data_IF_487534201962
#
_entry.id   IF_487534201962
#
_cell.length_a   1.000
_cell.length_b   1.000
_cell.length_c   1.000
_cell.angle_alpha   90.00
_cell.angle_beta   90.00
_cell.angle_gamma   90.00
#
_symmetry.space_group_name_H-M   'P 1'
#
loop_
_entity.id
_entity.type
_entity.pdbx_description
1 polymer ?
#
# COMPACT_ATOMS: atom_id res chain seq x y z
N UNK A 1 -25.53 -11.90 22.65
CA UNK A 1 -25.46 -11.39 21.03
C UNK A 1 -23.56 -12.62 21.06
N UNK A 2 -23.74 -13.47 20.32
CA UNK A 2 -22.96 -14.61 19.97
C UNK A 2 -21.39 -13.50 19.35
N UNK A 3 -20.27 -12.94 19.63
CA UNK A 3 -19.30 -12.91 18.76
C UNK A 3 -18.58 -13.63 17.70
N UNK A 4 -18.90 -12.98 16.29
CA UNK A 4 -18.14 -13.66 15.35
C UNK A 4 -16.79 -14.00 15.25
N UNK A 5 -16.26 -15.18 15.95
CA UNK A 5 -14.50 -14.69 15.77
C UNK A 5 -13.89 -14.70 14.35
N UNK A 6 -13.84 -13.88 13.62
CA UNK A 6 -13.35 -13.63 12.22
C UNK A 6 -11.82 -14.08 12.06
N UNK A 7 -11.35 -15.13 11.47
CA UNK A 7 -9.78 -15.40 11.48
C UNK A 7 -9.39 -14.76 10.62
N UNK A 8 -8.10 -14.61 11.16
CA UNK A 8 -6.85 -13.41 10.73
C UNK A 8 -6.79 -12.13 10.74
N UNK A 9 -8.26 -11.47 11.72
CA UNK A 9 -8.33 -10.23 12.58
C UNK A 9 -7.44 -9.97 13.68
N UNK A 10 -6.64 -9.01 13.65
CA UNK A 10 -5.92 -8.37 14.38
C UNK A 10 -6.58 -7.81 15.46
N UNK A 11 -5.93 -8.06 16.78
CA UNK A 11 -6.50 -7.44 17.85
C UNK A 11 -7.09 -5.62 17.77
N UNK A 12 -6.54 -4.80 16.92
CA UNK A 12 -6.74 -3.39 17.13
C UNK A 12 -7.05 -3.26 15.92
N UNK A 13 -6.62 -3.45 14.81
CA UNK A 13 -6.63 -2.17 13.69
C UNK A 13 -7.31 -3.02 12.22
N UNK A 14 -7.58 -4.09 12.12
CA UNK A 14 -7.58 -5.09 10.99
C UNK A 14 -7.34 -6.38 10.78
N UNK A 15 -6.77 -6.78 9.19
CA UNK A 15 -6.21 -7.39 8.94
C UNK A 15 -4.60 -7.21 8.16
N UNK A 16 -3.97 -8.37 8.24
CA UNK A 16 -2.62 -7.85 7.90
C UNK A 16 -2.01 -9.08 6.92
N UNK A 17 -1.63 -8.42 5.35
CA UNK A 17 -1.63 -9.27 4.18
C UNK A 17 -0.17 -8.86 3.45
N UNK A 18 0.90 -10.01 3.63
CA UNK A 18 1.65 -10.21 2.63
C UNK A 18 1.71 -10.73 1.09
N UNK A 19 1.69 -9.77 0.21
CA UNK A 19 1.78 -10.46 -1.60
C UNK A 19 3.25 -10.73 -1.95
N UNK A 20 3.59 -11.23 -2.34
CA UNK A 20 5.22 -11.43 -2.96
C UNK A 20 4.70 -11.70 -4.64
N UNK A 21 5.20 -11.34 -5.44
CA UNK A 21 5.39 -10.96 -6.69
C UNK A 21 6.80 -11.02 -7.71
N UNK A 22 7.66 -11.55 -8.54
CA UNK A 22 8.68 -11.40 -9.14
C UNK A 22 8.81 -10.86 -10.51
N UNK A 23 9.42 -10.09 -11.23
CA UNK A 23 9.32 -8.88 -11.75
C UNK A 23 10.32 -9.28 -12.55
N UNK A 24 11.07 -9.46 -14.03
CA UNK A 24 12.13 -9.52 -14.53
C UNK A 24 12.51 -7.98 -14.63
N UNK A 25 12.56 -6.69 -13.34
CA UNK A 25 13.37 -5.84 -13.32
C UNK A 25 14.13 -6.13 -12.25
N UNK A 26 15.03 -4.32 -12.58
CA UNK A 26 16.28 -4.06 -11.22
C UNK A 26 15.23 -3.63 -10.66
N UNK A 27 16.03 -3.60 -9.00
CA UNK A 27 15.69 -2.79 -8.00
C UNK A 27 15.31 -1.23 -8.31
N UNK A 28 15.95 -0.70 -8.92
CA UNK A 28 15.83 0.70 -8.83
C UNK A 28 14.94 1.19 -9.89
N UNK A 29 14.75 -0.03 -11.05
CA UNK A 29 13.76 0.41 -11.69
C UNK A 29 12.26 0.03 -10.97
N UNK A 30 12.32 -0.36 -10.20
CA UNK A 30 10.78 -1.06 -9.32
C UNK A 30 10.85 0.40 -8.54
N UNK A 31 12.15 0.46 -7.80
CA UNK A 31 12.00 1.51 -6.86
C UNK A 31 11.49 3.33 -7.92
N UNK A 32 12.20 3.48 -8.89
CA UNK A 32 11.54 4.57 -9.52
C UNK A 32 10.20 4.54 -10.45
N UNK A 33 9.87 3.14 -10.58
CA UNK A 33 8.25 3.32 -10.64
C UNK A 33 7.37 3.75 -9.77
N UNK A 34 7.53 3.11 -8.45
CA UNK A 34 6.65 3.12 -7.14
C UNK A 34 6.59 4.85 -6.55
N UNK A 35 7.89 5.42 -6.73
CA UNK A 35 7.81 6.66 -6.52
C UNK A 35 7.86 7.67 -7.53
N UNK A 36 7.32 7.58 -8.40
CA UNK A 36 6.98 8.32 -9.67
C UNK A 36 5.30 8.68 -9.22
N UNK A 37 4.95 9.50 -10.47
CA UNK A 37 3.71 10.06 -9.92
C UNK A 37 2.46 8.91 -10.44
N UNK A 38 2.78 7.86 -11.45
CA UNK A 38 2.34 7.34 -12.14
C UNK A 38 2.19 6.08 -10.86
N UNK A 39 3.35 4.99 -10.29
CA UNK A 39 2.97 4.55 -9.32
C UNK A 39 2.55 4.83 -8.21
N UNK A 40 2.63 5.76 -7.39
CA UNK A 40 2.24 6.73 -6.37
C UNK A 40 0.40 6.84 -6.78
N UNK A 41 -0.29 7.02 -7.55
CA UNK A 41 -1.72 7.11 -8.42
C UNK A 41 -2.08 5.99 -7.73
N UNK A 42 -1.23 5.05 -8.33
CA UNK A 42 -1.91 3.35 -8.28
C UNK A 42 -2.20 2.91 -6.81
N UNK A 43 -0.74 3.56 -6.01
CA UNK A 43 -0.72 2.44 -4.68
C UNK A 43 -1.54 3.49 -3.74
N UNK A 44 -1.90 4.77 -3.49
CA UNK A 44 -2.11 5.55 -2.49
C UNK A 44 -3.49 6.33 -3.17
N UNK A 45 -4.32 6.26 -4.31
CA UNK A 45 -5.43 7.04 -5.20
C UNK A 45 -4.31 8.49 -5.78
N UNK A 46 -5.88 9.26 -5.78
CA UNK A 46 -5.26 10.75 -6.14
C UNK A 46 -4.90 11.57 -5.05
N UNK A 47 -3.33 11.63 -5.40
CA UNK A 47 -2.37 12.13 -4.91
C UNK A 47 -2.51 13.49 -4.50
N UNK A 48 -2.75 13.37 -3.25
CA UNK A 48 -2.90 14.93 -2.82
C UNK A 48 -1.74 15.56 -2.68
N UNK A 49 -1.72 16.86 -3.33
CA UNK A 49 -0.84 17.92 -3.26
C UNK A 49 -0.65 18.31 -1.67
N UNK A 50 0.89 18.21 -1.34
CA UNK A 50 1.10 18.59 -0.14
C UNK A 50 1.28 20.17 -0.55
N UNK A 51 0.25 20.97 -0.07
CA UNK A 51 0.84 22.35 -0.56
C UNK A 51 1.64 23.19 0.88
N UNK A 52 2.81 22.73 0.69
CA UNK A 52 3.25 23.82 1.62
C UNK A 52 2.74 25.08 2.05
N UNK A 53 2.11 24.97 3.74
CA UNK A 53 1.35 25.82 4.39
C UNK A 53 2.53 27.15 4.05
N UNK A 54 3.08 28.16 3.99
CA UNK A 54 3.64 28.87 3.96
C UNK A 54 3.32 30.33 4.85
#
# INVERSE_FOLDING_TARGET
MTQQHVIGQTKSVGFQIGVRRTFAISVEQAWNFLISEEGQRIWLGEVFSLTEGL
#
